data_IF_925038982000
#
_entry.id   IF_925038982000
#
_cell.length_a   1.000
_cell.length_b   1.000
_cell.length_c   1.000
_cell.angle_alpha   90.00
_cell.angle_beta   90.00
_cell.angle_gamma   90.00
#
_symmetry.space_group_name_H-M   'P 1'
#
loop_
_entity.id
_entity.type
_entity.pdbx_description
1 polymer ?
#
# COMPACT_ATOMS: atom_id res chain seq x y z
N UNK A 1 -3.73 -4.01 6.86
CA UNK A 1 -2.18 -3.83 7.12
C UNK A 1 -1.49 -5.10 6.85
N UNK A 2 0.00 -4.66 6.34
CA UNK A 2 0.73 -5.81 6.17
C UNK A 2 0.78 -6.93 7.51
N UNK A 3 0.11 -7.98 7.47
CA UNK A 3 0.55 -8.95 8.90
C UNK A 3 1.54 -9.68 9.02
N UNK A 4 2.79 -9.43 9.26
CA UNK A 4 4.00 -10.12 8.97
C UNK A 4 4.88 -9.85 10.61
N UNK A 5 4.23 -11.07 11.55
CA UNK A 5 4.19 -11.94 12.72
C UNK A 5 5.60 -12.68 12.64
N UNK A 6 6.05 -12.92 11.59
CA UNK A 6 7.41 -14.23 11.36
C UNK A 6 7.92 -13.39 10.00
N UNK A 7 9.27 -13.95 9.88
CA UNK A 7 10.14 -14.01 9.09
C UNK A 7 10.00 -14.74 7.83
N UNK A 8 8.59 -15.84 7.89
CA UNK A 8 7.94 -16.03 6.80
C UNK A 8 6.75 -16.18 5.71
N UNK A 9 6.49 -14.71 6.49
CA UNK A 9 5.17 -13.87 6.42
C UNK A 9 6.23 -12.40 5.78
N UNK A 10 6.63 -12.42 5.84
CA UNK A 10 7.99 -11.18 5.24
C UNK A 10 8.24 -12.05 4.28
N UNK A 11 8.90 -12.61 3.87
CA UNK A 11 9.75 -14.01 2.64
C UNK A 11 8.36 -14.07 1.25
N UNK A 12 6.78 -14.30 2.02
CA UNK A 12 5.88 -14.33 1.34
C UNK A 12 5.81 -12.98 0.46
N UNK A 13 5.54 -12.08 0.86
CA UNK A 13 5.40 -10.86 0.66
C UNK A 13 6.47 -10.36 -0.54
N UNK A 14 7.51 -10.54 0.02
CA UNK A 14 8.83 -10.40 -1.05
C UNK A 14 8.83 -11.11 -2.40
N UNK A 15 8.86 -12.86 -1.79
CA UNK A 15 7.93 -13.70 -3.14
C UNK A 15 6.78 -13.15 -4.20
N UNK A 16 6.10 -12.33 -3.63
CA UNK A 16 4.89 -12.05 -4.54
C UNK A 16 5.08 -10.72 -4.85
N UNK A 17 6.26 -10.22 -4.59
CA UNK A 17 6.06 -8.33 -5.20
C UNK A 17 5.16 -7.49 -4.58
N UNK A 18 5.10 -7.73 -3.46
CA UNK A 18 4.18 -7.18 -2.18
C UNK A 18 4.67 -5.95 -1.87
N UNK A 19 4.83 -4.84 -1.69
CA UNK A 19 5.47 -3.79 -1.66
C UNK A 19 4.97 -3.68 0.06
N UNK A 20 6.02 -3.16 0.74
CA UNK A 20 5.51 -3.56 2.40
C UNK A 20 5.18 -1.85 2.61
N UNK A 21 4.25 -1.63 3.98
CA UNK A 21 3.41 -0.74 4.56
C UNK A 21 3.58 -0.63 6.13
N UNK A 22 4.09 0.03 6.61
CA UNK A 22 4.02 0.02 7.81
C UNK A 22 3.40 1.63 8.46
N UNK A 23 2.96 1.43 9.70
CA UNK A 23 2.36 2.85 10.43
C UNK A 23 3.56 3.14 10.73
N UNK A 24 3.97 4.31 10.03
CA UNK A 24 5.72 4.90 10.40
C UNK A 24 5.50 5.32 12.21
N UNK A 25 4.92 6.16 12.38
CA UNK A 25 4.82 6.94 13.98
C UNK A 25 5.02 5.86 14.36
N UNK A 26 4.90 4.37 14.49
CA UNK A 26 4.61 3.11 15.19
C UNK A 26 6.39 2.09 15.63
N UNK A 27 6.96 2.85 14.66
CA UNK A 27 8.23 1.65 14.12
C UNK A 27 9.58 2.33 14.87
N UNK A 28 9.97 1.23 15.52
CA UNK A 28 10.90 1.09 16.12
C UNK A 28 12.01 0.57 15.34
N UNK A 29 13.13 1.54 14.71
CA UNK A 29 14.50 0.74 13.97
C UNK A 29 15.69 1.15 14.55
N UNK A 30 16.72 -0.09 13.67
CA UNK A 30 17.62 0.25 13.72
C UNK A 30 18.60 1.44 13.09
N UNK A 31 18.61 2.08 13.82
CA UNK A 31 19.47 3.69 12.43
C UNK A 31 20.04 3.06 11.85
N UNK A 32 21.09 2.51 11.89
CA UNK A 32 22.22 2.40 11.05
C UNK A 32 21.68 1.58 9.86
N UNK A 33 20.81 0.54 9.59
CA UNK A 33 19.91 0.40 8.81
C UNK A 33 19.37 1.19 7.95
N UNK A 34 18.70 2.38 8.22
CA UNK A 34 18.13 3.33 7.76
C UNK A 34 19.46 4.58 6.54
N UNK A 35 20.13 4.46 7.48
CA UNK A 35 21.00 5.49 6.83
C UNK A 35 21.92 4.69 5.79
N UNK A 36 22.27 3.40 6.41
CA UNK A 36 23.02 2.61 5.35
C UNK A 36 21.59 2.71 3.81
N UNK A 37 20.90 2.19 3.98
CA UNK A 37 19.61 2.42 2.97
C UNK A 37 19.48 3.82 2.27
N UNK A 38 19.95 4.93 2.54
CA UNK A 38 19.72 6.22 2.28
C UNK A 38 18.53 6.76 2.39
N UNK A 39 17.51 5.96 3.45
CA UNK A 39 16.35 6.65 3.82
C UNK A 39 15.39 7.13 2.77
N UNK A 40 14.45 8.18 3.08
CA UNK A 40 13.65 8.30 1.94
C UNK A 40 13.82 8.87 0.90
N UNK A 41 13.31 8.61 -0.39
CA UNK A 41 13.43 9.00 -1.99
C UNK A 41 12.30 10.04 -2.16
N UNK A 42 12.96 11.21 -2.46
CA UNK A 42 11.82 12.30 -2.89
C UNK A 42 11.15 12.01 -4.12
N UNK A 43 11.59 11.05 -4.63
CA UNK A 43 10.93 10.91 -5.79
C UNK A 43 9.04 10.52 -5.73
N UNK A 44 8.98 9.64 -4.26
CA UNK A 44 7.24 9.28 -3.99
C UNK A 44 7.11 10.46 -3.35
N UNK A 45 5.67 11.49 -3.57
CA UNK A 45 5.15 12.29 -2.73
C UNK A 45 3.90 11.84 -2.05
N UNK A 46 3.51 10.03 -2.34
CA UNK A 46 2.43 9.95 -1.62
C UNK A 46 2.96 8.76 -0.37
N UNK A 47 3.60 8.07 -1.44
CA UNK A 47 3.82 6.71 -0.84
C UNK A 47 5.76 6.17 -0.51
N UNK A 48 5.83 7.40 -0.01
CA UNK A 48 7.45 7.22 0.42
C UNK A 48 8.11 5.94 1.42
N UNK A 49 6.86 5.81 2.29
CA UNK A 49 7.10 5.04 2.86
C UNK A 49 7.12 3.60 2.61
N UNK A 50 6.34 3.25 1.84
CA UNK A 50 6.24 1.97 0.79
C UNK A 50 7.13 1.56 0.58
N UNK A 51 7.91 2.39 -0.18
CA UNK A 51 9.25 2.48 -0.99
C UNK A 51 10.55 2.21 0.13
N UNK A 52 10.57 2.90 1.11
CA UNK A 52 11.71 2.78 2.29
C UNK A 52 11.16 1.26 3.14
N UNK A 53 9.95 1.25 3.23
CA UNK A 53 10.26 0.06 4.07
C UNK A 53 10.14 -1.94 3.06
N UNK A 54 9.84 -1.15 2.01
CA UNK A 54 10.42 -2.46 0.81
C UNK A 54 11.79 -2.35 0.51
N UNK A 55 12.84 -1.80 0.58
CA UNK A 55 13.96 -1.65 0.37
C UNK A 55 14.80 -2.01 1.86
N UNK A 56 14.33 -2.20 2.86
CA UNK A 56 14.73 -2.44 4.17
C UNK A 56 14.60 -4.12 3.94
N UNK A 57 13.72 -4.41 3.69
CA UNK A 57 13.11 -5.96 3.11
C UNK A 57 14.13 -6.91 2.22
N UNK A 58 14.07 -5.73 1.31
CA UNK A 58 14.87 -6.41 0.10
C UNK A 58 16.44 -6.35 0.22
N UNK A 59 16.69 -5.56 0.90
CA UNK A 59 18.05 -6.15 1.96
C UNK A 59 18.45 -7.20 2.84
N UNK A 60 17.58 -8.25 2.83
CA UNK A 60 17.53 -9.14 4.27
C UNK A 60 17.43 -8.98 5.79
N UNK A 61 16.68 -7.30 6.07
CA UNK A 61 16.44 -7.29 7.40
C UNK A 61 14.92 -7.15 7.45
N UNK A 62 15.04 -8.15 8.50
CA UNK A 62 13.54 -8.49 9.51
C UNK A 62 12.72 -7.28 9.64
N UNK A 63 11.52 -7.21 9.47
CA UNK A 63 10.37 -6.34 9.41
C UNK A 63 9.32 -7.60 10.11
N UNK A 64 9.11 -7.21 11.63
CA UNK A 64 7.90 -7.41 12.13
C UNK A 64 6.95 -6.47 12.49
N UNK A 65 5.89 -7.17 12.61
CA UNK A 65 4.73 -6.41 13.52
C UNK A 65 4.23 -7.02 14.77
N UNK A 66 4.44 -6.23 16.04
CA UNK A 66 3.80 -6.88 17.34
C UNK A 66 2.10 -7.14 17.17
N UNK A 67 1.90 -8.25 17.83
CA UNK A 67 0.07 -8.79 18.03
C UNK A 67 -0.69 -7.57 18.90
N UNK A 68 0.58 -7.08 19.82
CA UNK A 68 -0.24 -6.14 20.82
C UNK A 68 -0.48 -4.57 20.26
N UNK A 69 -1.78 -4.10 20.58
CA UNK A 69 -2.03 -2.59 19.87
C UNK A 69 -1.48 -1.73 20.93
N UNK A 70 -0.50 -1.21 20.56
CA UNK A 70 0.60 -0.26 20.94
C UNK A 70 0.48 1.03 21.15
N UNK A 71 -0.74 1.52 19.59
CA UNK A 71 -0.67 2.96 19.72
C UNK A 71 -2.16 2.87 18.64
N UNK A 72 -2.78 4.36 19.04
CA UNK A 72 -4.17 4.47 18.55
C UNK A 72 -3.55 5.92 17.67
N UNK A 73 -3.83 5.11 16.75
CA UNK A 73 -3.20 6.37 14.71
C UNK A 73 -4.60 7.49 14.60
N UNK A 74 -4.69 8.49 14.73
CA UNK A 74 -5.51 9.53 14.04
C UNK A 74 -6.12 9.40 12.66
N UNK A 75 -7.01 9.15 12.31
CA UNK A 75 -7.53 9.30 11.14
C UNK A 75 -8.50 10.31 10.95
N UNK A 76 -8.11 10.67 9.52
CA UNK A 76 -8.87 11.86 9.11
C UNK A 76 -8.89 12.09 7.73
N UNK A 77 -9.96 12.76 7.02
CA UNK A 77 -10.04 12.89 5.40
C UNK A 77 -9.20 13.89 5.41
N UNK A 78 -8.75 14.61 5.47
CA UNK A 78 -7.16 15.37 4.86
C UNK A 78 -6.00 15.27 4.99
N UNK A 79 -5.78 13.41 5.39
CA UNK A 79 -4.65 12.89 5.61
C UNK A 79 -4.22 12.77 3.95
N UNK A 80 -2.75 13.21 3.38
CA UNK A 80 -2.15 13.47 2.30
C UNK A 80 -2.69 11.83 1.37
N UNK A 81 -2.75 10.67 2.03
CA UNK A 81 -3.33 9.75 1.23
C UNK A 81 -4.33 9.34 0.98
N UNK A 82 -5.42 9.69 1.69
CA UNK A 82 -6.84 9.97 1.54
C UNK A 82 -7.16 11.14 0.30
N UNK A 83 -6.56 12.54 0.15
CA UNK A 83 -6.76 13.64 -0.46
C UNK A 83 -6.21 12.99 -1.90
N UNK A 84 -5.16 11.99 -2.16
CA UNK A 84 -4.31 11.44 -3.24
C UNK A 84 -4.41 10.35 -3.56
N UNK A 85 -5.29 9.42 -3.01
CA UNK A 85 -5.38 7.95 -3.15
C UNK A 85 -5.17 7.31 -4.08
N UNK A 86 -5.86 7.73 -5.70
CA UNK A 86 -5.26 7.39 -6.82
C UNK A 86 -3.94 7.56 -7.37
N UNK A 87 -3.30 8.61 -6.72
CA UNK A 87 -1.66 8.91 -6.70
C UNK A 87 -0.94 7.82 -6.02
N UNK A 88 -1.58 7.78 -4.86
CA UNK A 88 -0.98 6.68 -3.80
C UNK A 88 -1.07 5.23 -4.54
N UNK A 89 -2.05 4.60 -4.93
CA UNK A 89 -2.05 3.33 -5.69
C UNK A 89 -1.51 2.88 -6.84
N UNK A 90 -1.40 4.40 -8.02
CA UNK A 90 -0.05 4.60 -9.02
C UNK A 90 1.38 4.40 -8.41
N UNK A 91 1.87 5.00 -7.24
CA UNK A 91 2.96 5.01 -6.88
C UNK A 91 3.25 3.60 -6.42
N UNK A 92 2.57 2.88 -5.87
CA UNK A 92 2.48 1.66 -5.19
C UNK A 92 3.13 0.53 -5.98
N UNK A 93 2.13 1.06 -7.66
CA UNK A 93 2.26 0.21 -9.03
C UNK A 93 3.66 0.57 -9.46
N UNK A 94 4.12 1.62 -9.23
CA UNK A 94 5.34 2.30 -9.64
C UNK A 94 6.51 1.52 -7.90
N UNK A 95 6.43 1.46 -7.05
CA UNK A 95 7.45 0.91 -6.53
C UNK A 95 7.20 -1.09 -6.56
N UNK A 96 6.19 -1.14 -7.05
CA UNK A 96 6.58 -2.57 -7.73
C UNK A 96 6.86 -3.13 -8.64
N UNK A 97 6.77 -2.09 -9.57
CA UNK A 97 7.72 -2.44 -10.82
C UNK A 97 9.35 -2.03 -10.38
N UNK A 98 9.94 -1.19 -9.85
CA UNK A 98 11.02 -1.08 -8.96
C UNK A 98 11.29 -1.91 -8.56
N UNK A 99 10.68 -3.17 -7.72
CA UNK A 99 11.00 -3.74 -7.12
C UNK A 99 11.36 -5.11 -7.64
N UNK A 100 10.69 -5.05 -8.84
CA UNK A 100 10.60 -6.19 -9.72
C UNK A 100 12.03 -6.26 -10.35
N UNK A 101 11.93 -5.02 -11.38
CA UNK A 101 13.40 -4.27 -11.83
C UNK A 101 14.98 -4.79 -10.73
N UNK A 102 14.76 -4.49 -9.57
CA UNK A 102 15.86 -4.30 -8.59
C UNK A 102 16.29 -6.03 -8.63
N UNK A 103 15.23 -7.01 -8.56
CA UNK A 103 15.02 -8.48 -8.36
C UNK A 103 15.88 -9.36 -9.79
N UNK A 104 15.63 -8.73 -10.95
CA UNK A 104 16.05 -8.74 -11.89
C UNK A 104 17.49 -8.29 -12.75
N UNK A 105 18.10 -7.52 -11.51
CA UNK A 105 19.49 -6.37 -11.48
C UNK A 105 19.46 -5.47 -12.51
N UNK A 106 17.83 -5.12 -13.11
CA UNK A 106 17.39 -4.18 -13.97
C UNK A 106 17.46 -2.76 -13.06
N UNK A 107 17.71 -1.38 -14.48
CA UNK A 107 17.50 0.13 -13.59
C UNK A 107 15.77 0.29 -12.97
N UNK A 108 15.80 0.49 -12.22
CA UNK A 108 14.43 0.84 -12.28
C UNK A 108 13.52 2.08 -13.34
N UNK A 109 12.46 1.62 -13.49
CA UNK A 109 12.21 2.82 -14.60
C UNK A 109 11.63 3.82 -13.90
N UNK A 110 12.33 4.84 -14.43
CA UNK A 110 11.65 6.55 -14.41
C UNK A 110 9.96 6.45 -14.38
N UNK A 111 9.66 7.63 -13.73
CA UNK A 111 8.50 7.87 -13.53
C UNK A 111 7.28 8.17 -14.94
N UNK A 112 7.90 8.31 -15.79
CA UNK A 112 7.58 8.91 -16.97
C UNK A 112 7.49 7.42 -17.76
N UNK A 113 8.88 6.96 -17.70
CA UNK A 113 8.33 4.96 -18.11
C UNK A 113 7.47 4.34 -17.87
N UNK A 114 7.49 4.49 -16.39
CA UNK A 114 6.38 3.65 -15.61
C UNK A 114 4.93 4.18 -16.36
N UNK A 115 4.76 5.27 -16.34
CA UNK A 115 3.52 5.84 -16.81
C UNK A 115 3.21 5.57 -18.09
N UNK A 116 4.58 5.64 -19.54
CA UNK A 116 3.70 5.17 -20.80
C UNK A 116 3.64 3.74 -20.45
N UNK A 117 4.32 2.68 -19.95
CA UNK A 117 3.87 1.27 -19.86
C UNK A 117 2.61 1.47 -19.27
N UNK A 118 2.19 1.69 -17.89
CA UNK A 118 1.36 1.34 -17.77
C UNK A 118 -0.24 2.04 -18.26
N UNK A 119 0.17 2.77 -19.28
CA UNK A 119 -0.93 3.82 -19.91
C UNK A 119 -0.54 2.87 -21.12
N UNK A 120 0.18 2.51 -21.82
CA UNK A 120 -0.11 1.65 -23.17
C UNK A 120 -0.51 -0.11 -23.34
N UNK A 121 -1.10 -0.46 -21.81
CA UNK A 121 -2.01 -1.88 -21.66
C UNK A 121 -3.00 -1.75 -22.50
N UNK A 122 -3.62 -2.89 -22.52
CA UNK A 122 -5.15 -3.09 -23.45
C UNK A 122 -6.03 -2.02 -22.25
N UNK A 123 -7.70 -2.04 -23.29
CA UNK A 123 -8.30 -1.44 -22.74
C UNK A 123 -8.56 -2.28 -21.54
N UNK A 124 -9.42 -3.37 -21.61
CA UNK A 124 -9.59 -4.47 -20.58
C UNK A 124 -8.62 -4.71 -19.35
N UNK A 125 -7.83 -4.83 -19.47
CA UNK A 125 -6.68 -4.42 -18.41
C UNK A 125 -6.63 -3.35 -17.46
N UNK A 126 -6.88 -1.75 -18.28
CA UNK A 126 -6.91 -0.16 -17.63
C UNK A 126 -8.16 0.06 -17.33
N UNK A 127 -9.39 -0.99 -17.59
CA UNK A 127 -10.62 -0.39 -17.27
C UNK A 127 -10.40 -1.77 -15.49
N UNK A 128 -9.97 -2.53 -15.54
CA UNK A 128 -9.65 -3.69 -14.37
C UNK A 128 -9.15 -2.93 -13.56
N UNK A 129 -8.17 -2.44 -13.72
CA UNK A 129 -7.70 -1.19 -12.83
C UNK A 129 -7.99 -0.50 -12.29
N UNK A 130 -9.06 0.56 -13.31
CA UNK A 130 -9.78 1.12 -12.65
C UNK A 130 -10.99 0.95 -11.88
N UNK A 131 -11.30 -0.38 -12.19
CA UNK A 131 -12.24 -0.91 -11.08
C UNK A 131 -11.91 -1.39 -9.92
N UNK A 132 -10.60 -2.26 -10.01
CA UNK A 132 -9.84 -2.28 -8.29
C UNK A 132 -9.29 -1.61 -7.79
N UNK A 133 -9.01 -0.02 -8.37
CA UNK A 133 -8.94 1.35 -7.70
C UNK A 133 -10.05 1.92 -7.15
N UNK A 134 -11.03 2.24 -7.71
CA UNK A 134 -12.49 2.18 -7.31
C UNK A 134 -13.17 1.60 -6.32
N UNK A 135 -12.61 0.40 -5.97
CA UNK A 135 -13.29 0.08 -5.30
C UNK A 135 -12.43 -0.31 -3.70
N UNK A 136 -10.72 -0.18 -3.86
CA UNK A 136 -10.27 0.55 -2.68
C UNK A 136 -10.88 1.73 -2.21
N UNK A 137 -11.15 2.91 -3.44
CA UNK A 137 -11.31 4.42 -2.80
C UNK A 137 -12.54 3.98 -2.10
N UNK A 138 -13.65 3.26 -2.93
CA UNK A 138 -15.06 3.02 -1.81
C UNK A 138 -14.88 2.65 -0.88
N UNK A 139 -14.11 1.29 -0.61
CA UNK A 139 -13.88 0.26 0.73
C UNK A 139 -13.10 1.89 1.88
N UNK A 140 -12.29 2.54 1.53
CA UNK A 140 -11.66 3.48 2.54
C UNK A 140 -12.73 4.66 2.61
N UNK A 141 -13.30 5.30 1.91
CA UNK A 141 -14.60 6.17 2.18
C UNK A 141 -15.12 5.78 3.37
N UNK A 142 -16.23 4.45 2.55
CA UNK A 142 -16.81 3.78 3.74
C UNK A 142 -16.50 3.94 5.31
N UNK A 143 -15.18 3.22 4.97
CA UNK A 143 -14.35 3.49 6.56
C UNK A 143 -14.63 4.96 7.34
N UNK A 144 -14.29 5.80 6.28
CA UNK A 144 -14.27 7.26 6.95
C UNK A 144 -15.95 7.57 7.38
N UNK A 145 -16.93 7.52 6.42
CA UNK A 145 -18.44 7.48 6.56
C UNK A 145 -18.68 7.16 8.05
N UNK A 146 -18.27 5.28 8.15
CA UNK A 146 -18.81 4.85 9.24
C UNK A 146 -18.32 5.72 10.76
N UNK A 147 -16.87 5.26 10.43
CA UNK A 147 -16.18 6.36 11.79
C UNK A 147 -17.25 7.25 11.81
N UNK A 148 -17.60 8.18 11.36
CA UNK A 148 -17.97 9.28 11.50
C UNK A 148 -19.36 9.09 11.49
N UNK A 149 -20.10 8.34 11.40
CA UNK A 149 -21.24 7.75 11.99
C UNK A 149 -22.52 8.14 10.87
N UNK A 150 -21.67 8.44 9.52
CA UNK A 150 -22.33 8.67 8.78
C UNK A 150 -23.07 7.28 8.00
N UNK A 151 -23.95 6.42 8.65
CA UNK A 151 -24.18 4.95 8.53
C UNK A 151 -24.67 4.63 6.86
N UNK A 152 -25.74 5.60 6.41
CA UNK A 152 -26.75 5.03 4.62
C UNK A 152 -25.12 5.30 3.86
N UNK A 153 -24.34 5.83 4.60
CA UNK A 153 -22.98 6.22 2.82
C UNK A 153 -21.97 5.42 3.37
N UNK A 154 -21.49 5.33 4.33
CA UNK A 154 -20.85 3.91 5.21
C UNK A 154 -20.99 2.59 3.96
N UNK A 155 -22.58 2.19 4.90
CA UNK A 155 -23.11 0.86 4.17
C UNK A 155 -23.43 0.67 2.42
N UNK A 156 -23.83 2.28 1.80
CA UNK A 156 -23.74 2.39 0.60
C UNK A 156 -22.22 2.15 -0.13
N UNK A 157 -21.46 2.89 -0.04
CA UNK A 157 -19.58 2.71 -0.36
C UNK A 157 -19.47 1.43 0.00
N UNK A 158 -19.48 0.92 1.06
CA UNK A 158 -19.19 -1.07 1.47
C UNK A 158 -19.59 -1.78 0.36
N UNK A 159 -20.70 -1.69 0.15
CA UNK A 159 -21.77 -2.52 -0.76
C UNK A 159 -21.20 -2.18 -2.34
N UNK A 160 -20.86 -0.80 -2.70
CA UNK A 160 -20.47 -0.97 -3.89
C UNK A 160 -19.02 -1.47 -3.82
N UNK A 161 -18.27 -1.18 -2.99
CA UNK A 161 -16.78 -1.69 -3.19
C UNK A 161 -16.91 -2.73 -3.09
N UNK A 162 -17.72 -3.80 -2.35
CA UNK A 162 -17.93 -5.53 -2.69
C UNK A 162 -18.20 -5.78 -3.76
N UNK A 163 -18.85 -5.46 -4.58
CA UNK A 163 -20.08 -5.19 -5.96
C UNK A 163 -18.59 -5.65 -6.95
N UNK A 164 -18.03 -4.26 -6.62
CA UNK A 164 -16.64 -4.18 -7.67
C UNK A 164 -15.42 -5.20 -7.17
N UNK A 165 -15.10 -5.40 -5.72
CA UNK A 165 -14.17 -6.62 -5.87
C UNK A 165 -14.11 -6.96 -4.35
N UNK A 166 -14.57 -8.29 -4.48
CA UNK A 166 -15.22 -8.71 -2.91
C UNK A 166 -14.27 -9.57 -2.27
N UNK A 167 -13.12 -10.16 -2.84
CA UNK A 167 -11.90 -10.78 -2.55
C UNK A 167 -11.58 -9.41 -1.66
N UNK A 168 -10.94 -8.47 -2.12
CA UNK A 168 -10.71 -7.51 -1.33
C UNK A 168 -11.72 -6.99 0.17
N UNK A 169 -12.57 -6.57 -0.12
CA UNK A 169 -13.09 -6.30 1.24
C UNK A 169 -13.47 -7.49 2.12
N UNK A 170 -13.54 -8.78 1.91
CA UNK A 170 -13.66 -9.77 3.04
C UNK A 170 -12.48 -9.70 3.30
N UNK A 171 -11.25 -10.23 2.60
CA UNK A 171 -10.18 -10.37 3.02
C UNK A 171 -10.09 -9.35 4.05
N UNK A 172 -10.12 -8.17 4.11
CA UNK A 172 -10.14 -6.73 4.99
C UNK A 172 -10.89 -6.43 5.85
N UNK A 173 -12.13 -7.37 5.68
CA UNK A 173 -13.23 -6.96 7.21
C UNK A 173 -12.88 -8.58 7.79
N UNK A 174 -12.00 -9.64 7.35
CA UNK A 174 -11.53 -10.36 8.10
C UNK A 174 -10.14 -10.23 9.05
N UNK A 175 -9.27 -9.72 8.93
CA UNK A 175 -8.09 -8.92 9.46
C UNK A 175 -8.50 -7.67 10.41
N UNK A 176 -9.88 -7.49 10.66
CA UNK A 176 -10.34 -6.32 11.44
C UNK A 176 -11.04 -7.45 12.68
N UNK A 177 -11.71 -8.12 12.39
CA UNK A 177 -12.40 -9.16 13.29
C UNK A 177 -11.37 -10.45 14.03
#
# INVERSE_FOLDING_TARGET
>A
MCHIKTPDDLNRLLRRNEPIGLLAPGVLIHRQTIVDIGGYRGQFRVAPDLDLWTRVAEQGHLILIQDAVLMKYRLHSASNVSANDTLHLIEREWIKAGMCARKERKSEPSWEMFLQQWNSAPLLTRLNRKRKMMAKHLYRRAGQALLGRRWFRGGYDLCLATLLEPKYVLSRLQMQL
#
